data_IF_650139991092
#
_entry.id   IF_650139991092
#
_cell.length_a   1.000
_cell.length_b   1.000
_cell.length_c   1.000
_cell.angle_alpha   90.00
_cell.angle_beta   90.00
_cell.angle_gamma   90.00
#
_symmetry.space_group_name_H-M   'P 1'
#
loop_
_entity.id
_entity.type
_entity.pdbx_description
1 polymer ?
#
# COMPACT_ATOMS: atom_id res chain seq x y z
N UNK A 1 -21.82 -14.60 2.62
CA UNK A 1 -20.53 -13.57 1.72
C UNK A 1 -20.91 -13.57 0.71
N UNK A 2 -21.11 -12.51 0.07
CA UNK A 2 -21.07 -12.22 -1.69
C UNK A 2 -19.87 -11.51 -2.13
N UNK A 3 -19.45 -12.29 -3.31
CA UNK A 3 -18.66 -11.83 -4.13
C UNK A 3 -18.73 -10.51 -4.78
N UNK A 4 -18.66 -9.51 -4.58
CA UNK A 4 -18.97 -8.36 -6.03
C UNK A 4 -18.18 -8.20 -6.96
N UNK A 5 -18.56 -8.61 -8.03
CA UNK A 5 -17.74 -8.47 -9.71
C UNK A 5 -18.43 -7.70 -10.52
N UNK A 6 -19.68 -6.93 -10.22
CA UNK A 6 -20.62 -5.92 -10.99
C UNK A 6 -20.03 -4.96 -10.95
N UNK A 7 -19.02 -3.72 -12.53
CA UNK A 7 -18.64 -2.88 -12.02
C UNK A 7 -19.49 -1.74 -11.66
N UNK A 8 -21.14 -1.61 -12.32
CA UNK A 8 -21.86 -1.12 -11.02
C UNK A 8 -21.63 -0.97 -9.28
N UNK A 9 -22.08 -2.05 -8.97
CA UNK A 9 -21.91 -2.58 -7.58
C UNK A 9 -20.43 -1.79 -7.01
N UNK A 10 -19.29 -2.23 -7.97
CA UNK A 10 -17.98 -1.93 -7.28
C UNK A 10 -17.97 -0.68 -6.99
N UNK A 11 -18.43 0.48 -7.85
CA UNK A 11 -18.27 1.48 -7.98
C UNK A 11 -19.62 2.59 -7.09
N UNK A 12 -20.44 1.97 -6.42
CA UNK A 12 -21.06 2.46 -5.67
C UNK A 12 -20.83 2.13 -4.39
N UNK A 13 -20.16 0.88 -3.98
CA UNK A 13 -19.62 0.61 -3.17
C UNK A 13 -18.43 1.46 -2.03
N UNK A 14 -17.64 2.01 -3.92
CA UNK A 14 -16.74 2.99 -3.52
C UNK A 14 -17.05 4.71 -3.14
N UNK A 15 -18.26 4.86 -3.41
CA UNK A 15 -18.69 5.84 -3.43
C UNK A 15 -19.09 6.00 -1.81
N UNK A 16 -19.44 4.59 -0.92
CA UNK A 16 -20.28 4.39 0.43
C UNK A 16 -19.03 4.67 1.17
N UNK A 17 -17.78 3.60 0.84
CA UNK A 17 -16.49 3.63 1.53
C UNK A 17 -15.82 5.34 1.26
N UNK A 18 -16.37 5.84 0.40
CA UNK A 18 -15.47 7.21 0.47
C UNK A 18 -15.89 8.19 1.43
N UNK A 19 -17.47 8.11 1.55
CA UNK A 19 -17.96 8.84 2.78
C UNK A 19 -17.59 8.96 4.13
N UNK A 20 -17.45 6.99 4.38
CA UNK A 20 -16.53 7.07 5.84
C UNK A 20 -15.05 6.91 5.60
N UNK A 21 -14.52 7.48 5.06
CA UNK A 21 -12.84 8.52 5.34
C UNK A 21 -12.81 8.86 6.48
N UNK A 22 -11.74 8.82 7.36
CA UNK A 22 -10.47 7.47 6.80
C UNK A 22 -11.43 6.55 7.51
N UNK A 23 -11.98 5.92 8.53
CA UNK A 23 -12.46 4.55 8.86
C UNK A 23 -12.17 3.10 7.51
N UNK A 24 -13.02 3.38 6.68
CA UNK A 24 -13.12 2.89 5.49
C UNK A 24 -11.54 3.16 4.65
N UNK A 25 -10.38 3.27 5.17
CA UNK A 25 -9.52 3.82 4.31
C UNK A 25 -8.65 2.08 3.52
N UNK A 26 -8.22 1.31 4.15
CA UNK A 26 -7.60 0.23 3.90
C UNK A 26 -9.12 -0.61 3.22
N UNK A 27 -10.13 -1.00 3.38
CA UNK A 27 -10.56 -1.41 2.45
C UNK A 27 -11.25 -0.67 0.91
N UNK A 28 -10.90 0.74 1.43
CA UNK A 28 -11.31 1.69 0.22
C UNK A 28 -10.43 1.55 -1.08
N UNK A 29 -9.21 1.80 -0.44
CA UNK A 29 -7.95 1.45 -1.21
C UNK A 29 -7.77 0.23 -2.00
N UNK A 30 -7.96 -1.09 -1.45
CA UNK A 30 -8.38 -2.61 -2.14
C UNK A 30 -9.41 -2.20 -2.92
N UNK A 31 -10.59 -1.56 -3.08
CA UNK A 31 -11.69 -1.66 -3.75
C UNK A 31 -11.10 -0.29 -5.35
N UNK A 32 -10.49 0.74 -4.71
CA UNK A 32 -9.89 1.12 -5.73
C UNK A 32 -8.84 0.47 -6.50
N UNK A 33 -7.96 -0.23 -6.00
CA UNK A 33 -7.24 -0.61 -6.56
C UNK A 33 -7.57 -2.25 -7.91
N UNK A 34 -8.58 -2.72 -7.16
CA UNK A 34 -9.38 -3.46 -7.88
C UNK A 34 -9.95 -2.83 -9.65
N UNK A 35 -11.01 -1.45 -9.21
CA UNK A 35 -11.56 -0.80 -10.01
C UNK A 35 -10.73 -0.39 -11.18
N UNK A 36 -9.53 -0.24 -10.53
CA UNK A 36 -8.46 0.28 -11.52
C UNK A 36 -7.07 -0.87 -12.21
N UNK A 37 -7.87 -1.90 -12.28
CA UNK A 37 -7.09 -3.06 -13.30
C UNK A 37 -6.71 -4.10 -12.51
N UNK A 38 -6.70 -4.20 -10.83
CA UNK A 38 -6.56 -5.43 -10.45
C UNK A 38 -5.32 -5.63 -10.24
N UNK A 39 -4.41 -4.87 -9.98
CA UNK A 39 -2.60 -5.89 -10.40
C UNK A 39 -2.78 -6.60 -9.26
N UNK A 40 -3.16 -6.63 -8.07
CA UNK A 40 -3.03 -7.76 -7.49
C UNK A 40 -3.99 -8.97 -6.81
N UNK A 41 -4.91 -9.04 -8.28
CA UNK A 41 -5.84 -10.38 -8.34
C UNK A 41 -6.80 -10.31 -6.70
N UNK A 42 -7.26 -9.11 -6.41
CA UNK A 42 -7.91 -8.87 -5.08
C UNK A 42 -9.68 -9.19 -5.60
N UNK A 43 -10.30 -9.48 -4.46
CA UNK A 43 -11.70 -9.53 -4.56
C UNK A 43 -12.32 -9.14 -3.60
N UNK A 44 -13.52 -8.28 -3.97
CA UNK A 44 -14.46 -8.23 -2.37
C UNK A 44 -15.50 -8.68 -2.20
N UNK A 45 -15.61 -9.37 -0.92
CA UNK A 45 -16.73 -9.61 -0.55
C UNK A 45 -17.54 -8.87 0.41
N UNK A 46 -18.74 -9.22 0.50
CA UNK A 46 -19.94 -8.20 1.11
C UNK A 46 -20.63 -8.94 2.07
N UNK A 47 -21.36 -8.81 3.30
CA UNK A 47 -22.11 -9.97 3.73
C UNK A 47 -23.73 -9.91 3.61
N UNK A 48 -23.89 -8.34 2.96
CA UNK A 48 -25.35 -8.80 1.98
C UNK A 48 -25.17 -7.37 0.97
N UNK A 49 -25.79 -7.42 0.36
CA UNK A 49 -26.11 -6.03 -0.82
C UNK A 49 -27.61 -6.05 -1.12
N UNK A 50 -27.79 -4.77 -1.60
CA UNK A 50 -26.74 -3.44 -1.02
C UNK A 50 -27.21 -2.79 0.24
N UNK A 51 -27.59 -3.38 1.33
CA UNK A 51 -27.07 -3.45 2.57
C UNK A 51 -26.57 -4.11 3.11
N UNK A 52 -24.71 -3.78 3.23
CA UNK A 52 -23.66 -4.34 3.79
C UNK A 52 -23.45 -3.92 4.96
N UNK A 53 -23.23 -5.12 6.12
CA UNK A 53 -22.52 -4.41 7.36
C UNK A 53 -21.19 -4.71 7.35
N UNK A 54 -20.53 -5.00 6.76
CA UNK A 54 -18.94 -5.91 6.82
C UNK A 54 -18.68 -5.92 4.88
N UNK A 55 -17.27 -5.31 4.74
CA UNK A 55 -16.54 -5.50 3.92
C UNK A 55 -15.26 -5.63 3.58
N UNK A 56 -14.77 -7.28 2.83
CA UNK A 56 -13.36 -7.63 2.87
C UNK A 56 -13.11 -7.59 1.55
N UNK A 57 -11.79 -7.32 1.34
CA UNK A 57 -10.95 -7.25 0.23
C UNK A 57 -9.59 -8.81 0.60
N UNK A 58 -10.06 -9.94 -0.21
CA UNK A 58 -8.55 -10.71 -0.30
C UNK A 58 -8.33 -10.88 -1.86
N UNK A 59 -7.24 -12.06 -1.48
CA UNK A 59 -6.73 -12.53 -2.92
C UNK A 59 -7.77 -13.11 -3.54
N UNK A 60 -8.17 -13.21 -4.68
CA UNK A 60 -8.74 -14.04 -5.79
C UNK A 60 -8.64 -15.61 -5.19
N UNK A 61 -9.88 -16.87 -5.30
CA UNK A 61 -9.36 -18.18 -4.97
C UNK A 61 -8.97 -18.40 -3.75
N UNK A 62 -8.17 -17.98 -3.06
CA UNK A 62 -8.07 -18.16 -1.28
C UNK A 62 -9.54 -18.83 -0.48
N UNK A 63 -10.12 -19.62 -1.27
CA UNK A 63 -11.18 -20.75 -0.40
C UNK A 63 -10.20 -20.28 1.22
N UNK A 64 -10.87 -19.95 1.91
CA UNK A 64 -10.59 -20.57 3.68
C UNK A 64 -10.89 -21.96 3.51
N UNK A 65 -10.22 -23.20 3.72
CA UNK A 65 -10.19 -24.12 3.70
C UNK A 65 -10.06 -24.07 5.21
N UNK A 66 -10.83 -24.86 6.31
CA UNK A 66 -11.67 -24.93 7.31
C UNK A 66 -10.80 -25.68 8.18
N UNK A 67 -9.20 -25.54 8.29
CA UNK A 67 -8.57 -26.17 9.03
C UNK A 67 -8.38 -25.98 10.68
N UNK A 68 -9.40 -26.03 11.31
CA UNK A 68 -9.09 -25.62 12.66
C UNK A 68 -8.03 -26.29 13.12
N UNK A 69 -6.93 -25.27 13.26
CA UNK A 69 -5.65 -25.61 13.82
C UNK A 69 -4.80 -25.53 13.72
N UNK A 70 -4.49 -23.87 13.30
CA UNK A 70 -2.83 -23.14 13.49
C UNK A 70 -2.73 -21.73 13.54
N UNK A 71 -2.79 -21.04 14.28
CA UNK A 71 -2.24 -19.58 14.33
C UNK A 71 -1.05 -19.57 13.40
N UNK A 72 -0.76 -19.16 12.30
CA UNK A 72 0.04 -18.63 11.79
C UNK A 72 -0.56 -17.94 10.10
N UNK A 73 -0.20 -16.16 10.46
CA UNK A 73 -0.51 -15.01 9.39
C UNK A 73 -0.43 -15.83 8.06
N UNK A 74 -1.38 -16.13 7.21
CA UNK A 74 -1.56 -15.85 5.96
C UNK A 74 -2.49 -15.59 5.12
N UNK A 75 -2.40 -15.07 4.59
CA UNK A 75 -4.23 -14.17 4.00
C UNK A 75 -4.46 -13.00 4.82
N UNK A 76 -3.84 -11.62 4.36
CA UNK A 76 -4.26 -10.07 4.74
C UNK A 76 -5.48 -10.16 4.54
N UNK A 77 -6.32 -10.76 5.72
CA UNK A 77 -7.77 -10.30 5.62
C UNK A 77 -8.02 -8.85 6.78
N UNK A 78 -8.68 -7.71 5.39
CA UNK A 78 -9.39 -6.53 6.38
C UNK A 78 -10.33 -6.78 5.95
N UNK A 79 -11.22 -6.29 7.38
CA UNK A 79 -13.06 -6.67 7.55
C UNK A 79 -13.04 -4.99 8.21
N UNK A 80 -13.75 -4.47 7.59
CA UNK A 80 -14.38 -2.69 7.97
C UNK A 80 -15.87 -3.30 8.31
N UNK A 81 -16.11 -3.34 9.93
CA UNK A 81 -17.54 -4.03 10.51
C UNK A 81 -18.32 -2.21 11.18
N UNK A 82 -19.08 -2.29 11.31
CA UNK A 82 -20.05 -0.87 11.87
C UNK A 82 -20.07 -0.80 13.49
N UNK A 83 -19.33 -2.27 14.07
CA UNK A 83 -19.24 -2.39 15.08
C UNK A 83 -17.56 -1.66 15.79
N UNK A 84 -17.57 -1.09 16.23
CA UNK A 84 -15.93 -0.46 16.84
C UNK A 84 -15.88 -1.41 17.86
N UNK A 85 -14.69 -2.32 17.02
CA UNK A 85 -14.21 -3.62 18.10
C UNK A 85 -13.27 -3.15 17.24
N UNK A 86 -11.92 -2.84 18.04
CA UNK A 86 -10.57 -3.36 17.88
C UNK A 86 -10.01 -4.53 17.47
N UNK A 87 -9.97 -4.32 16.55
CA UNK A 87 -9.05 -5.42 15.60
C UNK A 87 -7.44 -4.32 15.81
N UNK A 88 -6.80 -4.71 17.13
CA UNK A 88 -5.84 -3.84 17.59
C UNK A 88 -4.86 -5.12 17.31
N UNK A 89 -4.38 -6.25 16.49
CA UNK A 89 -3.58 -6.83 16.51
C UNK A 89 -3.05 -6.69 14.90
N UNK A 90 -2.09 -6.40 14.46
CA UNK A 90 -1.68 -6.65 13.27
C UNK A 90 -0.61 -5.38 13.49
N UNK A 91 -0.29 -4.59 13.82
CA UNK A 91 0.06 -3.35 13.61
C UNK A 91 0.81 -2.72 15.32
N UNK A 92 1.56 -3.45 15.73
CA UNK A 92 2.69 -2.68 16.43
C UNK A 92 3.75 -1.46 16.22
N UNK A 93 2.99 -0.36 16.52
CA UNK A 93 3.88 0.97 16.85
C UNK A 93 5.06 1.12 15.45
N UNK A 94 4.08 0.81 14.60
CA UNK A 94 4.77 1.73 12.69
C UNK A 94 3.44 2.68 12.40
N UNK A 95 3.92 3.81 12.91
CA UNK A 95 2.91 4.71 12.03
C UNK A 95 3.33 4.31 10.64
N UNK A 96 1.94 3.52 10.06
CA UNK A 96 1.53 4.19 8.68
C UNK A 96 1.85 5.22 8.47
N UNK A 97 2.59 5.55 7.78
CA UNK A 97 2.76 7.49 7.65
C UNK A 97 1.24 7.72 7.09
N UNK A 98 0.33 8.56 8.28
CA UNK A 98 -0.66 9.47 7.59
C UNK A 98 0.80 10.38 7.33
N UNK A 99 0.75 10.97 6.09
CA UNK A 99 1.67 11.67 5.58
C UNK A 99 1.07 13.32 5.67
N UNK A 100 1.63 14.03 7.27
CA UNK A 100 1.89 15.11 7.26
C UNK A 100 2.76 16.09 6.09
N UNK A 101 1.99 16.11 4.92
CA UNK A 101 3.33 17.34 4.11
C UNK A 101 2.47 18.77 4.16
N UNK A 102 2.74 19.90 4.94
CA UNK A 102 2.37 20.99 4.94
C UNK A 102 3.24 21.71 3.40
N UNK A 103 2.17 21.86 2.56
CA UNK A 103 2.46 22.79 1.15
C UNK A 103 2.25 21.52 0.20
N UNK A 104 1.31 22.28 -0.58
CA UNK A 104 0.77 21.66 -1.72
C UNK A 104 1.71 22.49 -2.72
N UNK A 105 3.10 21.69 -2.70
CA UNK A 105 4.02 21.75 -3.80
C UNK A 105 3.87 20.66 -4.72
N UNK A 106 3.70 20.86 -6.19
CA UNK A 106 4.41 20.13 -6.99
C UNK A 106 5.50 19.56 -7.26
N UNK A 107 5.75 18.82 -6.69
CA UNK A 107 7.39 18.29 -6.99
C UNK A 107 8.02 17.68 -7.93
N UNK A 108 8.69 18.18 -9.06
CA UNK A 108 9.50 17.45 -10.37
C UNK A 108 10.89 17.03 -9.95
N UNK A 109 10.91 16.44 -10.37
CA UNK A 109 12.61 15.72 -10.72
C UNK A 109 13.26 16.84 -10.87
N UNK A 110 13.53 18.27 -11.24
CA UNK A 110 13.97 19.59 -11.40
C UNK A 110 13.96 20.34 -9.49
N UNK A 111 12.92 19.42 -9.09
CA UNK A 111 13.16 20.49 -7.48
C UNK A 111 13.60 19.51 -6.31
N UNK A 112 14.80 18.69 -6.88
CA UNK A 112 15.19 17.53 -6.20
C UNK A 112 16.45 18.35 -5.26
N UNK A 113 16.83 18.15 -4.05
CA UNK A 113 17.81 18.70 -2.94
C UNK A 113 18.91 19.05 -3.46
N UNK A 114 19.17 18.29 -4.33
CA UNK A 114 20.42 17.31 -4.77
C UNK A 114 20.43 16.85 -6.12
N UNK A 115 21.48 17.73 -7.32
CA UNK A 115 21.60 17.58 -8.51
C UNK A 115 22.04 16.12 -9.09
N UNK A 116 22.69 15.24 -8.38
CA UNK A 116 23.20 14.22 -8.13
C UNK A 116 21.79 12.97 -8.05
N UNK A 117 20.58 13.03 -7.31
CA UNK A 117 19.46 12.46 -7.06
C UNK A 117 18.56 12.29 -7.65
N UNK A 118 18.20 11.36 -8.57
CA UNK A 118 17.21 11.53 -9.31
C UNK A 118 15.53 10.97 -8.87
N UNK A 119 14.71 11.03 -9.45
CA UNK A 119 13.77 10.26 -9.39
C UNK A 119 13.93 8.93 -10.41
N UNK A 120 13.94 7.43 -9.99
CA UNK A 120 14.78 6.28 -10.32
C UNK A 120 13.03 5.23 -10.38
N UNK A 121 13.27 3.98 -10.67
CA UNK A 121 12.35 2.83 -10.03
C UNK A 121 13.47 2.08 -9.87
N UNK A 122 12.62 0.43 -8.37
CA UNK A 122 13.47 0.10 -7.72
C UNK A 122 13.15 -1.38 -9.36
N UNK A 123 14.19 -1.99 -9.71
CA UNK A 123 14.30 -3.42 -10.49
C UNK A 123 14.43 -4.65 -9.48
N UNK A 124 13.79 -5.56 -10.17
CA UNK A 124 13.70 -6.84 -9.00
C UNK A 124 14.78 -6.97 -8.19
N UNK A 125 15.82 -6.84 -9.13
CA UNK A 125 17.15 -7.15 -8.99
C UNK A 125 17.89 -6.75 -7.10
N UNK A 126 16.43 -5.54 -6.75
CA UNK A 126 16.99 -4.89 -5.59
C UNK A 126 16.23 -5.57 -4.39
N UNK A 127 15.48 -6.62 -4.60
CA UNK A 127 14.46 -6.87 -3.77
C UNK A 127 15.54 -7.48 -2.58
N UNK A 128 16.59 -8.58 -2.22
CA UNK A 128 17.43 -8.38 -1.82
C UNK A 128 17.36 -7.34 -1.05
N UNK A 129 18.39 -6.72 -1.62
CA UNK A 129 18.16 -4.89 -0.36
C UNK A 129 17.25 -4.74 0.27
N UNK A 130 15.97 -5.04 -0.50
CA UNK A 130 14.87 -4.68 0.43
C UNK A 130 14.08 -5.60 1.52
N UNK A 131 14.67 -6.87 1.11
CA UNK A 131 14.74 -7.65 2.34
C UNK A 131 15.63 -7.90 3.70
N UNK A 132 17.08 -7.62 3.15
CA UNK A 132 17.73 -7.08 4.16
C UNK A 132 17.86 -5.78 5.09
N UNK A 133 17.23 -4.63 4.75
CA UNK A 133 16.68 -3.70 4.81
C UNK A 133 15.43 -3.63 5.62
N UNK A 134 14.67 -4.46 5.54
CA UNK A 134 13.61 -4.70 6.42
C UNK A 134 13.82 -5.65 8.10
N UNK A 135 13.30 -4.73 9.28
CA UNK A 135 13.27 -5.52 10.04
C UNK A 135 12.69 -6.73 10.61
N UNK A 136 11.88 -7.15 9.54
CA UNK A 136 10.81 -8.20 9.48
C UNK A 136 11.26 -9.06 8.19
N UNK A 137 12.06 -8.42 7.59
CA UNK A 137 12.48 -9.47 6.21
C UNK A 137 13.57 -10.16 6.31
N UNK A 138 14.73 -10.39 6.19
CA UNK A 138 15.87 -12.02 6.16
C UNK A 138 15.37 -13.33 5.73
N UNK A 139 14.21 -13.26 5.43
CA UNK A 139 13.35 -14.69 4.95
C UNK A 139 13.09 -15.09 3.57
N UNK A 140 12.77 -15.76 3.12
CA UNK A 140 11.94 -16.57 1.38
C UNK A 140 10.82 -15.75 1.36
N UNK A 141 9.98 -15.53 2.12
CA UNK A 141 8.77 -15.30 2.26
C UNK A 141 8.70 -13.18 2.56
N UNK A 142 8.99 -12.83 3.15
CA UNK A 142 9.40 -11.43 2.78
C UNK A 142 9.92 -11.10 1.88
N UNK A 143 11.28 -12.31 1.13
CA UNK A 143 11.37 -11.61 0.02
C UNK A 143 10.53 -11.70 -1.55
N UNK A 144 9.83 -13.01 -1.63
CA UNK A 144 8.37 -13.45 -2.05
C UNK A 144 7.88 -12.14 -2.53
N UNK A 145 7.36 -11.47 -0.95
CA UNK A 145 6.40 -10.43 -0.82
C UNK A 145 6.23 -9.41 -1.47
N UNK A 146 7.90 -8.81 -1.29
CA UNK A 146 8.61 -7.59 -2.02
C UNK A 146 8.78 -7.68 -3.54
N UNK A 147 8.90 -9.13 -3.77
CA UNK A 147 9.21 -8.95 -5.31
C UNK A 147 7.79 -8.76 -5.71
N UNK A 148 6.75 -9.76 -5.30
CA UNK A 148 5.40 -9.36 -5.64
C UNK A 148 5.03 -7.71 -5.74
N UNK A 149 4.61 -6.86 -4.32
CA UNK A 149 5.03 -5.58 -4.63
C UNK A 149 5.71 -5.27 -5.79
N UNK A 150 6.97 -4.98 -5.92
CA UNK A 150 7.60 -4.40 -7.05
C UNK A 150 7.09 -4.72 -8.15
N UNK A 151 6.60 -6.14 -8.68
CA UNK A 151 5.92 -6.61 -9.75
C UNK A 151 4.52 -5.97 -10.41
N UNK A 152 3.76 -5.69 -9.01
CA UNK A 152 2.55 -5.11 -9.15
C UNK A 152 1.88 -3.69 -9.25
N UNK A 153 2.56 -3.19 -7.95
CA UNK A 153 2.50 -1.89 -7.64
C UNK A 153 3.11 -1.18 -7.69
N UNK A 154 2.96 0.39 -7.85
CA UNK A 154 3.30 1.08 -8.05
C UNK A 154 4.17 1.85 -6.76
N UNK A 155 5.36 2.25 -7.04
CA UNK A 155 6.67 2.44 -5.79
C UNK A 155 7.55 3.87 -6.95
N UNK A 156 8.45 4.21 -5.31
CA UNK A 156 9.24 5.62 -5.68
C UNK A 156 10.39 5.24 -5.13
N UNK A 157 11.22 5.34 -6.22
CA UNK A 157 12.88 5.22 -5.50
C UNK A 157 13.54 6.60 -5.64
N UNK A 158 14.39 6.90 -5.30
CA UNK A 158 15.27 8.65 -5.05
C UNK A 158 16.71 7.30 -5.79
N UNK A 159 17.23 7.59 -6.30
CA UNK A 159 18.55 7.00 -6.99
C UNK A 159 19.56 7.90 -7.29
N UNK A 160 21.00 7.42 -7.38
CA UNK A 160 21.86 8.51 -7.29
C UNK A 160 22.27 8.39 -8.72
N UNK A 161 23.64 8.91 -9.04
CA UNK A 161 24.07 9.43 -10.27
C UNK A 161 24.18 8.34 -10.95
N UNK A 162 24.73 7.04 -10.51
CA UNK A 162 25.11 5.90 -10.95
C UNK A 162 23.75 4.96 -11.14
N UNK A 163 23.09 5.01 -10.77
CA UNK A 163 21.43 4.23 -10.32
C UNK A 163 20.91 3.92 -9.32
N UNK A 164 22.19 3.46 -8.25
CA UNK A 164 22.09 2.72 -6.90
C UNK A 164 20.64 3.21 -6.43
N UNK A 165 20.33 2.70 -5.58
CA UNK A 165 18.92 3.38 -4.67
C UNK A 165 19.48 3.94 -3.53
N UNK A 166 18.92 5.01 -3.04
CA UNK A 166 19.01 5.67 -2.13
C UNK A 166 18.04 6.01 -1.13
N UNK A 167 16.56 6.04 -1.14
CA UNK A 167 15.15 6.42 -0.46
C UNK A 167 14.68 5.97 -1.74
N UNK A 168 13.59 5.01 -1.08
CA UNK A 168 12.36 4.35 -1.41
C UNK A 168 10.94 4.27 -0.62
N UNK A 169 10.05 4.36 -1.39
CA UNK A 169 8.63 4.13 -0.54
C UNK A 169 7.98 2.84 -1.48
N UNK A 170 7.38 2.07 -0.79
CA UNK A 170 6.55 1.15 -1.57
C UNK A 170 4.84 1.55 -1.19
N UNK A 171 4.33 1.08 -2.15
CA UNK A 171 2.66 1.00 -2.17
C UNK A 171 1.92 -0.57 -1.96
N UNK A 172 1.33 -0.80 -1.30
CA UNK A 172 0.67 -1.84 -0.63
C UNK A 172 -0.24 -1.96 -1.45
N UNK A 173 -1.32 -3.29 -1.51
CA UNK A 173 -2.34 -3.40 -2.22
C UNK A 173 -3.75 -3.06 -1.48
N UNK A 174 -3.57 -1.83 -0.55
CA UNK A 174 -4.56 -0.94 -0.23
C UNK A 174 -4.09 0.18 -1.08
N UNK A 175 -2.99 0.26 -1.38
CA UNK A 175 -2.71 1.94 -1.85
C UNK A 175 -2.01 2.67 -0.92
N UNK A 176 -1.61 1.68 -0.03
CA UNK A 176 -0.84 2.39 1.07
C UNK A 176 0.54 2.89 1.05
N UNK A 177 0.92 3.68 1.62
CA UNK A 177 2.29 3.73 1.58
C UNK A 177 3.20 2.34 2.63
N UNK A 178 4.07 1.67 2.35
CA UNK A 178 4.94 0.94 2.92
C UNK A 178 6.22 0.83 2.65
N UNK A 179 6.83 0.12 3.53
CA UNK A 179 8.69 0.10 3.49
C UNK A 179 8.83 1.29 2.80
N UNK A 180 8.68 2.15 3.58
CA UNK A 180 9.30 3.53 3.42
C UNK A 180 11.13 3.49 4.31
N UNK A 181 12.12 3.23 3.22
CA UNK A 181 13.39 3.28 4.02
C UNK A 181 14.45 4.26 2.92
N UNK A 182 15.57 4.59 4.06
CA UNK A 182 16.23 5.27 3.56
C UNK A 182 17.59 5.14 3.70
N UNK A 183 18.79 4.64 3.19
CA UNK A 183 20.28 3.80 3.86
C UNK A 183 20.64 4.53 4.66
N UNK A 184 21.45 3.84 5.79
CA UNK A 184 22.36 4.87 6.85
C UNK A 184 23.04 6.09 6.02
N UNK A 185 23.73 5.69 5.25
CA UNK A 185 24.22 6.96 4.45
C UNK A 185 23.68 8.11 3.77
N UNK A 186 22.83 8.18 3.67
CA UNK A 186 21.72 9.51 2.74
C UNK A 186 20.33 9.61 3.97
N UNK A 187 20.31 9.47 4.94
CA UNK A 187 20.27 9.46 6.23
C UNK A 187 19.33 11.49 6.49
N UNK A 188 19.12 11.97 7.05
CA UNK A 188 18.51 13.38 7.33
C UNK A 188 19.07 14.24 6.58
N UNK A 189 18.94 14.10 4.89
CA UNK A 189 19.11 14.97 3.73
C UNK A 189 17.62 15.39 2.78
N UNK A 190 16.39 14.92 4.02
CA UNK A 190 14.94 15.13 3.10
C UNK A 190 14.89 13.86 2.38
N UNK A 191 15.81 13.16 1.60
CA UNK A 191 15.24 12.51 1.21
C UNK A 191 14.10 11.01 0.89
N UNK A 192 13.85 11.03 2.53
CA UNK A 192 12.26 10.16 2.41
C UNK A 192 11.42 11.33 2.35
N UNK A 193 11.26 12.40 2.35
CA UNK A 193 9.94 13.42 2.71
C UNK A 193 9.77 13.85 1.31
N UNK A 194 10.78 13.87 0.04
CA UNK A 194 10.66 13.87 -1.11
C UNK A 194 10.21 12.47 -1.38
N UNK A 195 10.70 11.40 -1.48
CA UNK A 195 10.05 10.28 -1.85
C UNK A 195 8.31 10.04 -1.48
N UNK A 196 8.05 10.26 -0.22
CA UNK A 196 6.86 10.12 -0.02
C UNK A 196 5.85 11.43 -0.82
N UNK A 197 6.57 12.79 -0.51
CA UNK A 197 5.78 13.53 -1.77
C UNK A 197 5.37 13.44 -2.83
N UNK A 198 6.45 12.42 -3.45
CA UNK A 198 6.47 11.61 -4.75
C UNK A 198 5.15 10.66 -5.13
N UNK A 199 5.47 9.96 -3.87
CA UNK A 199 4.45 8.75 -3.97
C UNK A 199 2.91 9.42 -3.80
N UNK A 200 3.10 10.17 -2.88
CA UNK A 200 1.54 11.32 -2.60
C UNK A 200 0.77 11.93 -3.72
N UNK A 201 1.77 12.42 -4.34
CA UNK A 201 1.47 12.97 -5.99
C UNK A 201 0.79 11.95 -7.31
N UNK A 202 1.56 10.98 -7.01
CA UNK A 202 1.21 9.67 -8.10
C UNK A 202 -0.18 8.84 -7.47
N UNK A 203 -0.31 9.27 -6.42
CA UNK A 203 -1.55 8.47 -5.91
C UNK A 203 -2.92 9.75 -5.90
N UNK A 204 -2.55 10.28 -5.77
CA UNK A 204 -3.59 11.49 -6.05
C UNK A 204 -3.62 11.56 -7.27
N UNK A 205 -2.81 11.64 -8.12
CA UNK A 205 -3.06 11.15 -9.98
C UNK A 205 -3.91 9.93 -10.37
N UNK A 206 -3.53 9.18 -9.66
CA UNK A 206 -4.73 7.75 -9.37
C UNK A 206 -6.08 8.01 -8.87
N UNK A 207 -6.24 9.20 -8.07
CA UNK A 207 -7.63 9.03 -7.17
C UNK A 207 -7.51 8.57 -5.57
N UNK A 208 -6.03 7.77 -5.51
CA UNK A 208 -6.30 7.84 -4.28
C UNK A 208 -6.34 9.29 -3.30
N UNK A 209 -6.82 8.82 -1.90
CA UNK A 209 -6.91 9.34 -0.61
C UNK A 209 -5.41 10.21 0.14
N UNK A 210 -4.55 11.02 -0.36
CA UNK A 210 -3.80 11.19 0.75
C UNK A 210 -4.25 12.02 2.04
N UNK A 211 -3.96 11.42 3.55
CA UNK A 211 -4.62 12.08 4.48
C UNK A 211 -3.17 12.32 4.83
N UNK A 212 -3.13 13.41 5.72
CA UNK A 212 -1.96 14.41 6.26
C UNK A 212 -2.50 15.27 7.67
#
# INVERSE_FOLDING_TARGET
MQILTCPAHLQRLEGILRKNLPLALPVYGAVLNITRGNPGQFEVLVDKWPDFGAVLARPSGEVASRDRGHCGNGGERVCAGHTGEHCGWIWGELWGAVVGLGGAGHTRDRDLPDPSVRVGSLLPSHVDLLNETWPYGGNARSRRYLAELLGRFPHVCLQDSTGEPLSWVLTDHFGTGTHGFTLPAHRRRGHMQVALTLAAQRAQARGFPTFG
#
